data_IF_503138675816
#
_entry.id   IF_503138675816
#
_cell.length_a   1.000
_cell.length_b   1.000
_cell.length_c   1.000
_cell.angle_alpha   90.00
_cell.angle_beta   90.00
_cell.angle_gamma   90.00
#
_symmetry.space_group_name_H-M   'P 1'
#
loop_
_entity.id
_entity.type
_entity.pdbx_description
1 polymer ?
#
# COMPACT_ATOMS: atom_id res chain seq x y z
N UNK A 1 28.60 -0.93 -12.68
CA UNK A 1 29.52 -1.54 -12.10
C UNK A 1 29.42 -1.61 -10.39
N UNK A 2 29.37 -2.79 -9.84
CA UNK A 2 29.71 -2.58 -8.07
C UNK A 2 31.43 -3.40 -7.90
N UNK A 3 31.77 -2.78 -7.17
CA UNK A 3 33.54 -2.50 -6.76
C UNK A 3 33.46 -4.41 -6.52
N UNK A 4 34.72 -4.90 -7.28
CA UNK A 4 34.87 -6.65 -7.08
C UNK A 4 35.48 -6.54 -5.46
N UNK A 5 36.43 -5.57 -4.60
CA UNK A 5 36.56 -5.79 -3.33
C UNK A 5 36.14 -4.98 -2.23
N UNK A 6 35.55 -5.50 -1.60
CA UNK A 6 35.27 -5.14 0.02
C UNK A 6 36.23 -4.84 0.61
N UNK A 7 36.94 -3.26 0.57
CA UNK A 7 37.29 -2.08 1.66
C UNK A 7 36.86 -2.15 3.21
N UNK A 8 36.84 -2.88 4.57
CA UNK A 8 36.14 -2.55 5.11
C UNK A 8 36.85 -1.52 6.47
N UNK A 9 36.29 -0.22 6.35
CA UNK A 9 36.65 0.50 7.09
C UNK A 9 36.01 0.81 8.25
N UNK A 10 36.39 1.33 9.64
CA UNK A 10 35.73 1.75 10.54
C UNK A 10 34.68 2.82 10.55
N UNK A 11 33.75 2.75 11.18
CA UNK A 11 32.87 3.42 10.80
C UNK A 11 31.66 3.39 9.29
N UNK A 12 32.30 2.39 8.94
CA UNK A 12 31.59 2.33 7.56
C UNK A 12 30.80 0.77 7.29
N UNK A 13 30.11 0.38 7.74
CA UNK A 13 28.97 -0.71 7.44
C UNK A 13 28.78 -0.43 5.91
N UNK A 14 28.96 -1.94 5.28
CA UNK A 14 28.60 -2.61 3.91
C UNK A 14 27.75 -3.03 3.55
N UNK A 15 26.50 -2.98 2.58
CA UNK A 15 25.59 -3.83 2.89
C UNK A 15 25.34 -4.60 1.17
N UNK A 16 25.34 -6.01 1.06
CA UNK A 16 25.41 -6.58 -0.17
C UNK A 16 23.66 -6.61 -0.76
N UNK A 17 23.46 -5.99 -1.46
CA UNK A 17 22.01 -6.33 -1.91
C UNK A 17 22.30 -7.13 -3.69
N UNK A 18 21.62 -8.35 -4.07
CA UNK A 18 21.52 -8.78 -5.29
C UNK A 18 20.98 -7.64 -6.62
N UNK A 19 20.34 -7.14 -5.84
CA UNK A 19 19.75 -5.87 -6.98
C UNK A 19 19.49 -4.61 -5.90
N UNK A 20 19.82 -3.64 -6.64
CA UNK A 20 19.47 -2.53 -5.95
C UNK A 20 18.65 -1.17 -6.91
N UNK A 21 18.04 -0.60 -6.95
CA UNK A 21 17.90 0.65 -7.53
C UNK A 21 18.20 1.97 -7.06
N UNK A 22 18.82 2.46 -8.12
CA UNK A 22 19.73 3.72 -8.33
C UNK A 22 19.05 4.88 -8.75
N UNK A 23 19.27 5.89 -8.46
CA UNK A 23 19.40 7.25 -9.34
C UNK A 23 20.68 8.12 -9.50
N UNK A 24 20.97 9.01 -9.87
CA UNK A 24 22.13 9.93 -10.21
C UNK A 24 21.66 11.34 -9.43
N UNK A 25 22.11 11.74 -8.52
CA UNK A 25 21.88 12.37 -7.44
C UNK A 25 23.75 13.89 -7.63
N UNK A 26 23.10 14.55 -8.67
CA UNK A 26 24.53 15.58 -8.54
C UNK A 26 25.74 15.00 -9.17
N UNK A 27 25.61 13.97 -10.05
CA UNK A 27 26.25 13.13 -10.72
C UNK A 27 26.93 11.82 -9.93
N UNK A 28 26.49 11.82 -8.57
CA UNK A 28 27.21 10.72 -7.79
C UNK A 28 25.82 9.45 -7.70
N UNK A 29 26.09 8.29 -8.20
CA UNK A 29 25.24 7.20 -7.91
C UNK A 29 24.75 7.12 -6.50
N UNK A 30 23.79 7.17 -6.37
CA UNK A 30 22.98 6.97 -4.97
C UNK A 30 21.63 5.97 -5.37
N UNK A 31 21.56 5.63 -3.98
CA UNK A 31 19.98 4.86 -3.89
C UNK A 31 18.55 5.89 -4.67
N UNK A 32 17.59 4.45 -5.19
CA UNK A 32 16.41 6.00 -4.85
C UNK A 32 15.69 6.37 -3.67
N UNK A 33 15.09 6.94 -3.27
CA UNK A 33 14.29 7.28 -2.16
C UNK A 33 14.00 6.14 -1.36
N UNK A 34 13.39 5.58 -2.37
CA UNK A 34 12.12 4.40 -1.83
C UNK A 34 13.00 3.24 -1.17
N UNK A 35 14.41 3.00 -2.07
CA UNK A 35 15.33 2.09 -2.12
C UNK A 35 16.14 2.16 -0.70
N UNK A 36 16.30 3.56 -0.29
CA UNK A 36 16.88 4.21 0.80
C UNK A 36 15.52 3.82 1.98
N UNK A 37 14.92 4.16 2.12
CA UNK A 37 14.22 3.64 3.14
C UNK A 37 13.50 2.23 3.20
N UNK A 38 13.49 1.23 2.28
CA UNK A 38 13.41 -0.19 2.54
C UNK A 38 15.01 -0.60 2.93
N UNK A 39 16.26 -0.02 2.83
CA UNK A 39 17.63 -0.38 3.56
C UNK A 39 17.10 0.31 4.67
N UNK A 40 16.94 1.53 5.39
CA UNK A 40 16.53 1.84 6.64
C UNK A 40 16.32 1.05 7.69
N UNK A 41 14.69 0.70 6.95
CA UNK A 41 14.02 -0.77 7.53
C UNK A 41 14.69 -1.44 8.35
N UNK A 42 15.87 -2.10 7.75
CA UNK A 42 16.71 -2.97 8.15
C UNK A 42 17.64 -3.46 9.61
N UNK A 43 18.13 -1.59 9.48
CA UNK A 43 18.72 -1.08 10.66
C UNK A 43 18.66 0.00 11.48
N UNK A 44 17.71 1.10 11.38
CA UNK A 44 17.07 1.86 12.17
C UNK A 44 15.91 1.49 13.22
N UNK A 45 16.10 2.20 14.21
CA UNK A 45 15.32 2.22 14.88
C UNK A 45 13.88 2.84 14.73
N UNK A 46 12.47 1.95 15.24
CA UNK A 46 10.83 2.74 14.61
C UNK A 46 10.94 4.06 14.41
N UNK A 47 11.47 4.48 15.65
CA UNK A 47 10.97 6.50 15.44
C UNK A 47 12.06 6.77 14.83
N UNK A 48 12.89 7.04 14.00
CA UNK A 48 13.75 7.22 12.89
C UNK A 48 13.41 6.55 11.43
N UNK A 49 12.54 5.22 11.24
CA UNK A 49 12.32 4.89 9.95
C UNK A 49 10.77 5.76 10.00
N UNK A 50 10.11 6.06 11.09
CA UNK A 50 9.00 6.42 10.57
C UNK A 50 8.63 7.96 10.32
N UNK A 51 10.20 8.64 10.65
CA UNK A 51 10.57 10.08 10.36
C UNK A 51 11.05 9.93 9.03
N UNK A 52 11.94 8.67 8.54
CA UNK A 52 12.12 9.05 6.97
C UNK A 52 11.38 8.76 6.32
N UNK A 53 10.27 7.48 6.56
CA UNK A 53 8.84 7.52 6.19
C UNK A 53 8.07 8.94 5.72
N UNK A 54 7.45 9.81 6.61
CA UNK A 54 7.12 10.64 6.85
C UNK A 54 7.72 11.74 5.98
N UNK A 55 8.76 12.25 5.81
CA UNK A 55 9.57 12.59 5.26
C UNK A 55 9.63 12.61 4.14
N UNK A 56 9.97 11.10 3.36
CA UNK A 56 9.86 11.04 2.07
C UNK A 56 8.46 10.77 1.18
N UNK A 57 7.47 10.89 1.75
CA UNK A 57 5.91 11.09 1.86
C UNK A 57 5.86 12.58 1.60
N UNK A 58 6.38 13.42 2.56
CA UNK A 58 5.86 15.29 2.70
C UNK A 58 6.74 15.49 1.73
N UNK A 59 7.55 15.43 1.22
CA UNK A 59 8.76 15.62 -0.33
C UNK A 59 8.53 15.12 -1.21
N UNK A 60 6.94 14.46 -1.47
CA UNK A 60 6.47 13.70 -2.30
C UNK A 60 8.19 12.78 -3.30
N UNK A 61 8.88 12.38 -2.80
CA UNK A 61 10.09 11.33 -3.06
C UNK A 61 9.33 10.32 -2.53
N UNK A 62 8.49 9.83 -2.22
CA UNK A 62 8.25 8.08 -2.19
C UNK A 62 6.79 8.08 -2.46
N UNK A 63 5.82 7.46 -2.61
CA UNK A 63 4.59 6.89 -2.44
C UNK A 63 4.74 6.03 -1.32
N UNK A 64 3.10 5.43 -1.23
CA UNK A 64 2.96 4.30 0.40
C UNK A 64 3.36 3.08 -1.07
N UNK A 65 2.99 2.97 -2.29
CA UNK A 65 2.90 1.76 -2.86
C UNK A 65 4.86 1.62 -3.39
N UNK A 66 5.51 2.61 -2.94
CA UNK A 66 6.72 2.26 -3.02
C UNK A 66 7.57 1.39 -2.12
N UNK A 67 7.15 1.57 -1.12
CA UNK A 67 7.31 1.25 0.19
C UNK A 67 6.71 -0.12 0.87
N UNK A 68 5.51 -0.45 0.04
CA UNK A 68 4.56 -1.69 0.08
C UNK A 68 5.36 -2.77 -0.51
N UNK A 69 6.65 -3.51 -0.52
CA UNK A 69 7.53 -4.36 -0.46
C UNK A 69 7.35 -5.68 -0.08
N UNK A 70 7.37 -6.98 -0.91
CA UNK A 70 7.61 -7.99 -0.53
C UNK A 70 8.81 -8.64 0.27
N UNK A 71 9.22 -9.32 0.78
CA UNK A 71 9.84 -10.13 1.92
C UNK A 71 11.30 -10.01 1.91
N UNK A 72 11.68 -8.98 2.62
CA UNK A 72 13.03 -8.59 2.58
C UNK A 72 13.13 -8.04 4.03
N UNK A 73 14.79 -8.31 4.15
CA UNK A 73 15.01 -7.63 5.69
C UNK A 73 14.75 -6.33 6.46
N UNK A 74 13.74 -6.21 7.40
CA UNK A 74 13.31 -4.92 7.74
C UNK A 74 11.80 -4.91 7.49
N UNK A 75 11.42 -6.09 6.58
CA UNK A 75 9.91 -5.54 6.13
C UNK A 75 8.81 -5.50 7.15
N UNK A 76 8.89 -6.31 8.44
CA UNK A 76 8.37 -6.35 9.22
C UNK A 76 8.09 -4.63 9.85
N UNK A 77 9.15 -4.29 10.75
CA UNK A 77 9.49 -3.17 10.80
C UNK A 77 8.91 -1.90 9.83
N UNK A 78 9.30 -2.29 8.52
CA UNK A 78 8.41 -1.09 7.79
C UNK A 78 6.84 -1.22 7.60
N UNK A 79 6.54 -2.35 7.07
CA UNK A 79 4.68 -2.77 7.47
C UNK A 79 4.69 -1.97 8.74
N UNK A 80 4.77 -2.47 9.70
CA UNK A 80 4.79 -2.14 11.38
C UNK A 80 4.68 -0.30 11.09
N UNK A 81 5.53 0.40 10.51
CA UNK A 81 5.46 1.80 10.68
C UNK A 81 4.43 2.41 9.06
N UNK A 82 4.15 1.80 8.13
CA UNK A 82 3.06 2.17 7.25
C UNK A 82 1.83 1.84 7.63
N UNK A 83 1.28 0.48 8.79
CA UNK A 83 0.30 0.20 9.23
C UNK A 83 -0.09 1.56 10.10
N UNK A 84 0.84 2.47 10.95
CA UNK A 84 0.47 3.25 11.54
C UNK A 84 0.10 5.09 11.35
N UNK A 85 0.52 4.99 9.42
CA UNK A 85 -0.24 5.91 8.74
C UNK A 85 -1.98 5.96 9.24
N UNK A 86 -2.36 7.25 8.66
CA UNK A 86 -3.72 7.94 8.80
C UNK A 86 -3.88 8.27 7.32
N UNK A 87 -3.63 7.23 5.96
CA UNK A 87 -4.39 7.73 4.69
C UNK A 87 -5.42 8.63 4.50
N UNK A 88 -5.08 9.61 4.11
CA UNK A 88 -6.17 10.31 3.01
C UNK A 88 -7.00 9.15 1.87
N UNK A 89 -8.40 9.10 1.83
CA UNK A 89 -9.10 8.59 1.27
C UNK A 89 -8.24 8.22 -0.22
N UNK A 90 -7.97 9.26 -1.03
CA UNK A 90 -7.06 9.09 -2.05
C UNK A 90 -5.80 8.35 -2.29
N UNK A 91 -5.45 8.35 -1.09
CA UNK A 91 -4.42 7.76 -0.63
C UNK A 91 -4.36 6.26 -0.24
N UNK A 92 -5.44 6.09 -0.37
CA UNK A 92 -5.75 4.27 0.54
C UNK A 92 -6.31 3.93 -0.89
N UNK A 93 -6.89 4.27 -2.21
CA UNK A 93 -7.50 4.13 -3.37
C UNK A 93 -6.45 3.72 -3.75
N UNK A 94 -5.50 4.67 -3.95
CA UNK A 94 -4.09 4.79 -5.13
C UNK A 94 -3.59 4.23 -4.74
N UNK A 95 -3.32 3.25 -3.22
CA UNK A 95 -2.23 1.73 -2.82
C UNK A 95 -3.20 1.10 -3.60
N UNK A 96 -4.28 1.10 -3.40
CA UNK A 96 -5.46 -0.34 -3.58
C UNK A 96 -5.51 -0.36 -5.09
N UNK A 97 -4.82 0.45 -5.79
CA UNK A 97 -5.28 0.40 -7.26
C UNK A 97 -3.60 -0.40 -7.90
N UNK A 98 -2.59 0.36 -6.96
CA UNK A 98 -1.60 -0.26 -7.56
C UNK A 98 -0.90 -1.02 -7.16
N UNK A 99 -1.52 -1.91 -6.03
CA UNK A 99 -1.48 -3.42 -5.70
C UNK A 99 -1.97 -4.68 -6.67
N UNK A 100 -3.41 -3.50 -6.66
CA UNK A 100 -3.84 -4.49 -7.80
C UNK A 100 -3.54 -4.69 -9.62
N UNK A 101 -2.53 -3.44 -10.01
CA UNK A 101 -2.24 -3.31 -11.09
C UNK A 101 -0.54 -4.07 -10.73
N UNK A 102 -0.05 -4.46 -9.61
CA UNK A 102 1.05 -5.03 -9.65
C UNK A 102 0.90 -6.47 -9.37
N UNK A 103 -0.28 -7.08 -9.23
CA UNK A 103 -0.77 -8.66 -8.84
C UNK A 103 -1.36 -8.91 -10.30
N UNK A 104 -1.29 -8.36 -11.09
CA UNK A 104 -1.66 -8.46 -12.94
C UNK A 104 -3.07 -8.71 -12.54
N UNK A 105 -4.04 -8.12 -11.76
CA UNK A 105 -5.59 -8.50 -11.68
C UNK A 105 -6.14 -7.10 -12.88
N UNK A 106 -6.86 -7.73 -13.51
CA UNK A 106 -7.58 -6.93 -14.30
C UNK A 106 -8.10 -5.44 -13.73
N UNK A 107 -8.30 -4.68 -14.66
CA UNK A 107 -8.38 -2.94 -13.88
C UNK A 107 -9.91 -2.98 -13.84
N UNK A 108 -10.09 -2.38 -12.42
CA UNK A 108 -11.52 -1.70 -12.31
C UNK A 108 -12.17 -1.00 -12.51
N UNK A 109 -13.00 -0.37 -12.93
CA UNK A 109 -13.51 0.64 -12.98
C UNK A 109 -13.58 1.77 -11.43
N UNK A 110 -13.05 3.06 -11.20
CA UNK A 110 -13.13 3.47 -10.35
C UNK A 110 -13.74 4.73 -10.23
N UNK A 111 -14.78 4.75 -8.73
CA UNK A 111 -15.46 5.47 -8.70
C UNK A 111 -16.93 5.37 -9.42
N UNK A 112 -17.19 4.06 -10.01
CA UNK A 112 -18.78 4.17 -10.66
C UNK A 112 -19.87 4.58 -10.45
N UNK A 113 -20.48 5.17 -10.76
CA UNK A 113 -22.20 5.33 -10.13
C UNK A 113 -22.53 3.48 -10.66
N UNK A 114 -23.81 3.15 -9.61
CA UNK A 114 -24.57 2.18 -9.66
C UNK A 114 -25.52 2.46 -10.28
N UNK A 115 -25.83 1.85 -11.92
CA UNK A 115 -27.82 2.03 -12.36
C UNK A 115 -28.80 1.85 -11.28
N UNK A 116 -29.78 2.71 -11.15
CA UNK A 116 -30.80 2.86 -10.52
C UNK A 116 -30.36 3.10 -8.66
N UNK A 117 -28.84 3.73 -8.50
CA UNK A 117 -28.69 3.74 -7.20
C UNK A 117 -28.15 5.29 -7.10
N UNK A 118 -28.06 5.39 -5.47
CA UNK A 118 -27.27 6.53 -5.37
C UNK A 118 -25.43 6.23 -4.83
N UNK A 119 -25.29 4.83 -4.78
CA UNK A 119 -24.26 4.35 -4.08
C UNK A 119 -22.55 4.69 -5.46
N UNK A 120 -21.56 4.63 -4.57
CA UNK A 120 -20.56 4.95 -5.58
C UNK A 120 -19.51 3.84 -4.78
N UNK A 121 -19.01 2.66 -5.52
CA UNK A 121 -17.86 2.06 -4.79
C UNK A 121 -16.92 2.73 -5.33
N UNK A 122 -15.93 2.19 -4.64
CA UNK A 122 -14.72 2.83 -4.84
C UNK A 122 -13.96 1.87 -5.93
N UNK A 123 -13.98 0.69 -5.84
CA UNK A 123 -13.84 -0.30 -7.16
C UNK A 123 -14.72 -1.14 -7.53
N UNK A 124 -14.89 -1.49 -9.35
CA UNK A 124 -16.32 -2.51 -9.57
C UNK A 124 -15.84 -2.71 -10.86
N UNK A 125 -16.03 -4.20 -10.80
CA UNK A 125 -15.78 -5.16 -11.94
C UNK A 125 -17.02 -5.60 -12.29
N UNK A 126 -17.19 -4.81 -13.39
CA UNK A 126 -19.25 -5.30 -13.85
C UNK A 126 -19.36 -6.46 -13.91
N UNK A 127 -18.57 -6.81 -15.15
CA UNK A 127 -18.48 -8.38 -15.42
C UNK A 127 -18.21 -9.63 -14.83
N UNK A 128 -17.47 -9.23 -13.33
CA UNK A 128 -17.63 -10.05 -11.99
C UNK A 128 -18.34 -10.04 -11.38
N UNK A 129 -19.57 -8.74 -11.37
CA UNK A 129 -20.24 -8.22 -10.25
C UNK A 129 -19.66 -8.54 -9.00
N UNK A 130 -18.42 -7.98 -8.54
CA UNK A 130 -17.00 -7.75 -7.85
C UNK A 130 -17.20 -6.17 -7.62
N UNK A 131 -17.13 -5.97 -6.28
CA UNK A 131 -16.97 -4.52 -5.58
C UNK A 131 -16.00 -4.64 -4.83
N UNK A 132 -14.82 -4.07 -4.69
CA UNK A 132 -13.99 -3.65 -3.60
C UNK A 132 -13.92 -1.98 -3.34
N UNK A 133 -14.04 -2.06 -1.51
CA UNK A 133 -14.22 -0.97 -1.24
C UNK A 133 -13.24 -1.19 0.03
N UNK A 134 -11.93 0.19 -0.33
CA UNK A 134 -11.24 0.75 0.36
C UNK A 134 -11.29 1.33 1.79
N UNK A 135 -11.56 0.47 2.67
CA UNK A 135 -12.09 1.42 4.22
C UNK A 135 -10.87 1.83 4.19
N UNK A 136 -10.67 3.55 4.12
CA UNK A 136 -9.82 4.84 4.90
C UNK A 136 -10.41 4.69 6.51
N UNK A 137 -9.50 3.87 7.22
CA UNK A 137 -9.85 3.54 8.66
C UNK A 137 -10.82 4.38 9.72
N UNK A 138 -12.16 4.19 9.36
CA UNK A 138 -13.44 4.65 9.99
C UNK A 138 -13.52 3.88 11.24
N UNK A 139 -13.06 3.58 11.82
CA UNK A 139 -13.24 2.26 12.89
C UNK A 139 -13.67 3.17 14.31
N UNK A 140 -14.01 4.45 14.11
CA UNK A 140 -14.62 5.37 15.00
C UNK A 140 -15.99 5.74 14.66
N UNK A 141 -16.41 5.01 13.79
CA UNK A 141 -17.67 4.87 13.25
C UNK A 141 -18.43 4.49 14.77
N UNK A 142 -19.74 5.57 15.16
CA UNK A 142 -20.71 4.97 16.46
C UNK A 142 -21.61 3.87 15.99
N UNK A 143 -22.23 3.29 16.80
CA UNK A 143 -23.30 2.48 16.20
C UNK A 143 -24.11 2.52 15.07
N UNK A 144 -24.99 4.14 15.06
CA UNK A 144 -25.23 4.29 13.74
C UNK A 144 -24.87 4.00 12.42
N UNK A 145 -23.28 4.84 12.12
CA UNK A 145 -22.83 4.64 11.02
C UNK A 145 -22.31 3.53 10.52
N UNK A 146 -22.03 2.33 11.36
CA UNK A 146 -22.21 0.70 11.15
C UNK A 146 -23.54 0.27 10.93
N UNK A 147 -24.53 0.71 11.26
CA UNK A 147 -26.13 0.36 10.63
C UNK A 147 -25.92 0.70 9.07
N UNK A 148 -25.68 2.01 9.15
CA UNK A 148 -25.77 2.81 7.45
C UNK A 148 -24.91 1.98 6.60
N UNK A 149 -23.66 1.77 7.37
CA UNK A 149 -22.26 1.04 6.34
C UNK A 149 -23.36 -1.06 5.94
N UNK A 150 -23.65 -1.27 7.27
CA UNK A 150 -24.69 -2.24 6.31
C UNK A 150 -25.72 -2.30 5.57
N UNK A 151 -26.64 -1.31 5.69
CA UNK A 151 -27.61 -1.00 5.10
C UNK A 151 -27.24 -1.16 3.50
N UNK A 152 -26.17 -0.11 3.36
CA UNK A 152 -25.41 -0.05 1.97
C UNK A 152 -24.86 -1.51 1.71
N UNK A 153 -24.57 -1.94 2.54
CA UNK A 153 -23.68 -3.54 1.88
C UNK A 153 -24.62 -3.99 1.58
N UNK A 154 -25.85 -4.43 2.17
CA UNK A 154 -27.33 -4.85 1.72
C UNK A 154 -27.76 -4.53 0.56
N UNK A 155 -28.12 -3.48 0.29
CA UNK A 155 -28.04 -2.85 -1.37
C UNK A 155 -27.39 -3.55 -2.20
N UNK A 156 -25.82 -3.19 -1.94
CA UNK A 156 -25.22 -3.72 -3.01
C UNK A 156 -25.13 -5.34 -3.51
N UNK A 157 -25.60 -6.08 -2.27
CA UNK A 157 -25.68 -7.53 -2.20
C UNK A 157 -26.88 -8.01 -2.66
N UNK A 158 -27.82 -7.18 -1.98
CA UNK A 158 -29.39 -7.74 -3.19
C UNK A 158 -29.09 -7.17 -4.69
N UNK A 159 -28.63 -6.42 -5.33
CA UNK A 159 -28.12 -5.82 -6.34
C UNK A 159 -27.56 -7.31 -6.98
N UNK A 160 -26.78 -8.57 -6.59
CA UNK A 160 -25.95 -9.66 -7.28
C UNK A 160 -24.58 -9.28 -7.26
N UNK A 161 -24.22 -7.98 -6.56
CA UNK A 161 -22.55 -7.80 -6.08
C UNK A 161 -21.93 -8.29 -4.92
N UNK A 162 -20.67 -9.07 -4.71
CA UNK A 162 -20.04 -9.62 -4.03
C UNK A 162 -18.91 -8.32 -3.61
N UNK A 163 -19.11 -7.78 -2.22
CA UNK A 163 -18.50 -6.43 -1.64
C UNK A 163 -17.50 -7.23 -0.66
N UNK A 164 -15.70 -6.97 -1.45
CA UNK A 164 -15.11 -7.33 -0.87
C UNK A 164 -14.81 -5.70 0.18
N UNK A 165 -13.97 -5.79 1.91
CA UNK A 165 -13.39 -4.69 2.02
C UNK A 165 -12.18 -4.74 2.79
N UNK A 166 -11.44 -3.67 2.19
CA UNK A 166 -9.91 -3.85 2.43
C UNK A 166 -9.83 -2.67 3.40
N UNK A 167 -8.47 -2.57 4.59
CA UNK A 167 -8.55 -1.89 5.06
C UNK A 167 -7.01 -1.30 5.00
N UNK A 168 -6.64 -0.61 5.42
CA UNK A 168 -5.30 0.21 5.25
C UNK A 168 -4.26 -0.59 5.69
N UNK A 169 -4.46 -1.20 7.08
CA UNK A 169 -3.84 -2.34 7.92
C UNK A 169 -3.85 -3.98 6.80
N UNK A 170 -4.75 -3.60 5.87
CA UNK A 170 -4.48 -5.04 5.88
C UNK A 170 -3.84 -4.69 4.27
N UNK A 171 -3.81 -4.17 3.57
CA UNK A 171 -3.02 -3.07 2.23
C UNK A 171 -1.27 -3.36 2.55
N UNK A 172 -1.30 -2.44 4.20
CA UNK A 172 0.05 -1.96 4.21
C UNK A 172 0.87 -3.29 4.98
N UNK A 173 0.22 -4.43 5.62
CA UNK A 173 0.61 -5.40 6.33
C UNK A 173 0.83 -6.57 5.78
N UNK A 174 -0.15 -6.98 5.07
CA UNK A 174 -0.50 -8.40 4.46
C UNK A 174 -1.56 -8.14 3.17
N UNK A 175 -1.05 -7.47 2.24
CA UNK A 175 -1.65 -7.01 1.01
C UNK A 175 -2.09 -8.41 -0.05
N UNK A 176 -1.63 -9.54 0.17
CA UNK A 176 -1.56 -11.07 -0.01
C UNK A 176 -3.12 -11.22 -0.04
N UNK A 177 -3.70 -11.17 1.48
CA UNK A 177 -4.64 -11.44 1.59
C UNK A 177 -6.01 -10.80 0.90
N UNK A 178 -6.03 -9.51 0.74
CA UNK A 178 -6.98 -8.59 0.22
C UNK A 178 -6.55 -9.14 -1.72
N UNK A 179 -5.72 -9.78 -1.97
CA UNK A 179 -5.13 -9.78 -3.52
C UNK A 179 -5.64 -11.54 -3.74
N UNK A 180 -5.75 -12.15 -2.44
CA UNK A 180 -6.52 -13.94 -2.47
C UNK A 180 -7.47 -13.49 -2.61
N UNK A 181 -8.71 -12.77 -2.14
CA UNK A 181 -9.98 -12.73 -2.15
C UNK A 181 -10.24 -12.26 -3.40
N UNK A 182 -10.14 -11.34 -4.33
CA UNK A 182 -10.12 -10.74 -5.49
C UNK A 182 -10.36 -11.59 -6.58
N UNK A 183 -8.79 -12.48 -6.07
CA UNK A 183 -8.74 -13.45 -7.14
C UNK A 183 -9.86 -14.65 -7.10
N UNK A 184 -10.60 -14.87 -5.77
CA UNK A 184 -11.45 -16.04 -6.05
C UNK A 184 -12.53 -15.82 -6.12
N UNK A 185 -12.97 -13.98 -5.94
CA UNK A 185 -14.30 -13.93 -6.72
C UNK A 185 -14.27 -13.64 -8.45
#
# INVERSE_FOLDING_TARGET
>A
MVAPTVKRHDGINTFRAASFERTVHKGIPVTTPAQTVIHLSSVAPFATLRRAVNEGLNLKLVTLGDLVTQSHRGAKTLRAVLATAAPTRSENENLALQLLHDAEIAKPLVNPAIEGTNLIPDFLWPEKQLILEADSERHHGGMLARADDRAKQAVLEGLGYTVIRTSWAEMTSRPDRMLSRVRAA
#
